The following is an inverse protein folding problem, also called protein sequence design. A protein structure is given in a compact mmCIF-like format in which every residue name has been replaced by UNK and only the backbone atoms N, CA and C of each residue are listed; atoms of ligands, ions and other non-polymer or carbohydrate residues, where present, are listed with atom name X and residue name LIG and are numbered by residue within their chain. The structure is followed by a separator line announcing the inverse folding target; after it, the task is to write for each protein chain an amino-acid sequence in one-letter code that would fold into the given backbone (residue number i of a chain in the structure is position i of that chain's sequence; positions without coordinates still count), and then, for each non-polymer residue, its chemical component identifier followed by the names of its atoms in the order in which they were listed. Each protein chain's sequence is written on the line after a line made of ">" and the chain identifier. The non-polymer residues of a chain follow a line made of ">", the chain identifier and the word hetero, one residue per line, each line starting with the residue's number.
data_IF_749390242118
#
_entry.id   IF_749390242118
#
_cell.length_a   1.000
_cell.length_b   1.000
_cell.length_c   1.000
_cell.angle_alpha   90.00
_cell.angle_beta   90.00
_cell.angle_gamma   90.00
#
_symmetry.space_group_name_H-M   'P 1'
#
loop_
_entity.id
_entity.type
_entity.pdbx_description
1 polymer ?
#
# COMPACT_ATOMS: atom_id res chain seq x y z
N UNK A 1 2.61 1.39 15.09
CA UNK A 1 3.98 0.82 13.77
C UNK A 1 4.77 1.26 13.55
N UNK A 2 6.25 0.75 13.76
CA UNK A 2 7.27 1.34 13.37
C UNK A 2 7.99 1.76 11.86
N UNK A 3 8.77 2.83 11.79
CA UNK A 3 8.53 3.30 10.76
C UNK A 3 9.31 1.96 10.46
N UNK A 4 9.26 1.93 8.70
CA UNK A 4 10.46 1.09 7.81
C UNK A 4 11.11 2.02 7.29
N UNK A 5 12.63 1.50 8.12
CA UNK A 5 13.87 2.07 7.74
C UNK A 5 14.15 3.64 7.65
N UNK A 6 13.49 4.24 8.55
CA UNK A 6 13.02 5.71 8.84
C UNK A 6 12.49 6.36 7.53
N UNK A 7 11.44 5.77 7.07
CA UNK A 7 10.38 6.49 5.65
C UNK A 7 9.21 6.45 6.60
N UNK A 8 8.54 7.07 5.84
CA UNK A 8 7.17 7.54 6.21
C UNK A 8 5.62 6.01 5.94
N UNK A 9 6.76 5.12 5.72
CA UNK A 9 6.00 3.53 5.06
C UNK A 9 6.05 3.03 6.35
N UNK A 10 5.31 2.23 6.74
CA UNK A 10 5.10 1.38 8.24
C UNK A 10 5.39 0.17 7.40
N UNK A 11 5.37 -1.01 8.84
CA UNK A 11 5.58 -2.24 8.12
C UNK A 11 4.37 -2.80 7.90
N UNK A 12 3.09 -2.27 8.31
CA UNK A 12 2.10 -2.64 7.76
C UNK A 12 1.49 -2.25 6.61
N UNK A 13 2.30 -0.82 5.66
CA UNK A 13 1.68 -0.02 5.04
C UNK A 13 2.65 -1.17 4.12
N UNK A 14 3.66 -2.32 4.32
CA UNK A 14 4.53 -2.86 3.62
C UNK A 14 3.93 -4.44 3.33
N UNK A 15 3.11 -4.61 3.82
CA UNK A 15 2.61 -6.03 4.15
C UNK A 15 1.28 -5.89 3.18
N UNK A 16 0.92 -7.39 2.67
CA UNK A 16 -0.29 -7.34 1.93
C UNK A 16 -1.66 -7.20 2.76
N UNK A 17 -2.50 -6.37 1.97
CA UNK A 17 -3.63 -6.28 2.75
C UNK A 17 -4.46 -7.93 2.70
N UNK A 18 -4.83 -8.70 4.00
CA UNK A 18 -5.33 -10.00 3.61
C UNK A 18 -6.97 -9.21 3.36
N UNK A 19 -7.84 -9.51 2.46
CA UNK A 19 -9.19 -9.45 2.20
C UNK A 19 -10.48 -9.92 3.67
N UNK A 20 -9.98 -10.69 4.41
CA UNK A 20 -10.41 -11.01 5.53
C UNK A 20 -10.11 -11.00 6.58
N UNK A 21 -9.11 -9.75 6.86
CA UNK A 21 -8.90 -8.93 8.18
C UNK A 21 -9.49 -7.24 7.90
N UNK A 22 -10.14 -7.36 6.92
CA UNK A 22 -10.59 -5.96 7.04
C UNK A 22 -12.62 -6.12 6.52
N UNK A 23 -13.03 -5.18 6.64
CA UNK A 23 -14.59 -4.67 6.47
C UNK A 23 -14.62 -3.55 5.46
N UNK A 24 -15.37 -3.62 4.56
CA UNK A 24 -15.16 -3.36 3.64
C UNK A 24 -16.95 -2.31 3.19
N UNK A 25 -16.95 -1.02 2.91
CA UNK A 25 -17.63 -0.41 2.57
C UNK A 25 -17.95 0.46 1.65
N UNK A 26 -18.52 0.50 0.56
CA UNK A 26 -18.60 1.04 -1.15
C UNK A 26 -19.36 2.45 -0.79
N UNK A 27 -18.22 3.24 -1.19
CA UNK A 27 -19.05 4.87 -1.11
C UNK A 27 -19.62 5.21 -2.44
N UNK A 28 -19.84 6.41 -2.12
CA UNK A 28 -20.04 7.17 -3.92
C UNK A 28 -18.65 7.32 -4.70
N UNK A 29 -18.70 6.69 -6.05
CA UNK A 29 -17.61 6.96 -6.83
C UNK A 29 -16.92 8.27 -7.09
N UNK A 30 -15.76 8.86 -7.17
CA UNK A 30 -14.88 9.56 -7.19
C UNK A 30 -14.08 9.79 -7.94
N UNK A 31 -13.25 11.25 -8.40
CA UNK A 31 -12.39 11.02 -9.58
C UNK A 31 -11.30 11.71 -8.72
N UNK A 32 -10.45 10.89 -9.30
CA UNK A 32 -8.68 11.84 -8.54
C UNK A 32 -7.81 11.81 -10.29
N UNK A 33 -7.34 12.83 -10.15
CA UNK A 33 -6.25 13.50 -11.34
C UNK A 33 -7.04 12.90 -12.76
N UNK A 34 -8.74 13.30 -13.07
CA UNK A 34 -9.14 12.73 -14.33
C UNK A 34 -9.27 10.99 -14.11
N UNK A 35 -9.06 10.34 -13.49
CA UNK A 35 -9.45 9.05 -12.94
C UNK A 35 -10.34 8.68 -12.35
N UNK A 36 -11.67 7.92 -13.10
CA UNK A 36 -13.05 7.56 -12.31
C UNK A 36 -12.27 6.61 -11.26
N UNK A 37 -12.67 6.69 -10.12
CA UNK A 37 -12.47 5.64 -9.38
C UNK A 37 -13.52 5.19 -8.32
N UNK A 38 -13.72 3.98 -8.02
CA UNK A 38 -14.84 3.34 -6.94
C UNK A 38 -13.52 3.80 -5.57
N UNK A 39 -14.58 4.01 -5.03
CA UNK A 39 -13.90 4.45 -3.52
C UNK A 39 -14.88 3.61 -2.34
N UNK A 40 -13.76 3.11 -1.58
CA UNK A 40 -14.03 2.31 -0.72
C UNK A 40 -13.62 2.35 0.80
N UNK A 41 -14.46 2.75 1.77
CA UNK A 41 -13.83 2.73 3.45
C UNK A 41 -13.34 1.40 3.28
N UNK A 42 -12.14 1.50 4.37
CA UNK A 42 -11.64 -0.13 4.21
C UNK A 42 -11.27 -0.06 6.05
N UNK A 43 -12.08 -0.90 6.95
CA UNK A 43 -11.59 -0.35 8.26
C UNK A 43 -11.01 -2.18 8.95
N UNK A 44 -10.30 -2.32 9.60
CA UNK A 44 -9.68 -3.55 10.00
C UNK A 44 -9.87 -3.98 11.25
N UNK A 45 -10.44 -5.54 10.94
CA UNK A 45 -11.25 -6.10 11.83
C UNK A 45 -11.16 -6.03 13.44
N UNK A 46 -11.63 -6.09 14.53
CA UNK A 46 -10.90 -5.57 15.94
C UNK A 46 -9.91 -6.83 16.57
N UNK A 47 -9.79 -8.28 15.51
CA UNK A 47 -8.89 -8.92 15.46
C UNK A 47 -7.27 -8.65 15.16
N UNK A 48 -7.25 -7.85 14.52
CA UNK A 48 -6.58 -7.31 13.65
C UNK A 48 -5.92 -6.04 14.48
N UNK A 49 -4.30 -6.37 14.44
CA UNK A 49 -3.36 -5.41 14.93
C UNK A 49 -2.68 -4.02 13.84
N UNK A 50 -3.86 -3.38 13.60
CA UNK A 50 -3.41 -2.10 13.13
C UNK A 50 -3.16 -0.92 13.83
N UNK A 51 -2.49 0.20 13.01
CA UNK A 51 -1.91 1.04 13.54
C UNK A 51 -2.81 2.27 13.03
N UNK A 52 -3.99 1.86 12.08
CA UNK A 52 -4.74 2.76 11.50
C UNK A 52 -6.04 2.43 11.79
N UNK A 53 -7.02 3.10 12.27
CA UNK A 53 -8.98 2.93 12.47
C UNK A 53 -9.23 2.86 11.00
N UNK A 54 -8.90 3.49 10.09
CA UNK A 54 -9.92 2.85 8.95
C UNK A 54 -8.78 3.30 7.46
N UNK A 55 -9.06 3.12 6.55
CA UNK A 55 -8.24 3.80 5.27
C UNK A 55 -9.96 4.20 4.18
N UNK A 56 -9.61 5.24 3.52
CA UNK A 56 -10.25 5.41 2.28
C UNK A 56 -9.37 5.04 1.06
N UNK A 57 -9.81 4.36 0.49
CA UNK A 57 -9.14 3.96 -1.09
C UNK A 57 -9.87 4.22 -2.30
N UNK A 58 -9.34 4.68 -3.15
CA UNK A 58 -9.62 5.27 -4.39
C UNK A 58 -9.36 4.26 -5.77
N UNK A 59 -9.62 3.22 -6.23
CA UNK A 59 -9.44 1.85 -7.09
C UNK A 59 -9.80 2.56 -8.37
N UNK A 60 -9.21 2.59 -9.57
CA UNK A 60 -9.40 2.99 -10.89
C UNK A 60 -10.24 2.07 -11.60
N UNK A 61 -11.53 2.34 -12.08
CA UNK A 61 -12.44 1.47 -12.45
C UNK A 61 -12.25 0.40 -13.40
N UNK A 62 -11.21 1.00 -14.14
CA UNK A 62 -10.77 0.26 -15.88
C UNK A 62 -10.03 -0.76 -15.38
N UNK A 63 -8.69 -0.58 -14.51
CA UNK A 63 -7.45 -1.09 -14.35
C UNK A 63 -7.94 -1.55 -12.57
N UNK A 64 -8.54 -2.20 -11.80
CA UNK A 64 -8.57 -2.29 -10.36
C UNK A 64 -7.41 -1.87 -9.67
N UNK A 65 -6.61 -0.89 -10.05
CA UNK A 65 -5.35 -0.85 -9.19
C UNK A 65 -6.01 0.52 -8.39
N UNK A 66 -5.09 0.67 -7.37
CA UNK A 66 -5.57 1.69 -6.36
C UNK A 66 -4.34 2.96 -6.80
N UNK A 67 -5.29 3.83 -6.75
CA UNK A 67 -4.99 5.39 -7.50
C UNK A 67 -4.19 6.95 -6.18
N UNK A 68 -5.12 6.31 -4.73
CA UNK A 68 -4.89 7.15 -3.46
C UNK A 68 -5.15 6.79 -2.56
N UNK A 69 -4.88 6.77 -1.45
CA UNK A 69 -5.39 6.31 -0.15
C UNK A 69 -4.95 7.24 0.43
N UNK A 70 -6.11 7.42 2.22
CA UNK A 70 -6.22 8.56 3.31
C UNK A 70 -6.07 7.51 4.07
N UNK A 71 -5.13 7.13 5.01
CA UNK A 71 -4.81 6.13 6.42
C UNK A 71 -5.67 7.49 7.74
N UNK A 72 -5.85 6.76 8.58
CA UNK A 72 -6.33 7.51 9.50
C UNK A 72 -5.72 6.73 11.00
N UNK A 73 -5.00 7.65 11.92
CA UNK A 73 -5.10 7.19 13.07
C UNK A 73 -6.31 6.59 14.07
N UNK A 74 -5.89 6.06 15.27
CA UNK A 74 -6.55 5.84 15.98
C UNK A 74 -7.59 6.12 16.55
N UNK A 75 -7.29 7.98 16.56
CA UNK A 75 -8.35 8.94 16.64
C UNK A 75 -8.70 9.25 15.68
N UNK A 76 -8.93 8.61 15.08
CA UNK A 76 -9.87 8.93 13.77
C UNK A 76 -9.35 10.38 12.67
N UNK A 77 -8.00 10.62 12.51
CA UNK A 77 -7.19 12.11 12.40
C UNK A 77 -6.51 11.46 11.28
N UNK A 78 -6.83 12.20 9.88
CA UNK A 78 -5.82 11.93 8.85
C UNK A 78 -4.37 11.82 9.07
N UNK A 79 -3.81 10.96 8.71
CA UNK A 79 -2.16 10.55 8.99
C UNK A 79 -1.57 10.50 7.98
N UNK A 80 -2.03 9.53 6.93
CA UNK A 80 -1.11 9.29 5.77
C UNK A 80 -2.05 9.90 4.73
N UNK A 81 -1.41 10.09 3.58
CA UNK A 81 -1.87 10.41 2.08
C UNK A 81 -0.86 9.74 1.42
N UNK A 82 -1.34 8.85 0.53
CA UNK A 82 -0.76 7.79 -0.24
C UNK A 82 -1.02 7.78 -1.71
N UNK A 83 0.16 8.49 -2.72
CA UNK A 83 -0.36 7.78 -3.93
C UNK A 83 0.22 6.94 -4.87
N UNK A 84 -0.61 6.37 -5.40
CA UNK A 84 0.31 5.13 -6.33
C UNK A 84 0.38 5.02 -8.09
N UNK A 85 1.39 5.08 -8.81
CA UNK A 85 1.49 4.51 -9.91
C UNK A 85 1.70 3.29 -10.47
N UNK A 86 1.12 2.54 -10.96
CA UNK A 86 0.88 1.21 -11.81
C UNK A 86 1.15 1.37 -13.24
N UNK A 87 2.32 0.78 -13.98
CA UNK A 87 2.04 0.13 -15.31
C UNK A 87 2.15 -0.96 -15.44
N UNK A 88 1.63 -1.13 -16.71
CA UNK A 88 1.29 -2.37 -17.86
C UNK A 88 2.59 -2.92 -17.87
N UNK A 89 2.20 -4.40 -17.47
CA UNK A 89 3.90 -5.26 -17.80
C UNK A 89 3.20 -6.54 -18.16
N UNK A 90 2.99 -7.04 -19.15
CA UNK A 90 2.42 -8.46 -19.83
C UNK A 90 0.76 -8.45 -19.16
N UNK A 91 0.34 -9.11 -18.80
CA UNK A 91 -0.97 -8.90 -17.96
C UNK A 91 -1.65 -8.67 -16.43
N UNK A 92 0.05 -8.25 -16.12
CA UNK A 92 -0.49 -7.45 -14.46
C UNK A 92 -0.19 -5.85 -14.94
N UNK A 93 -1.50 -5.22 -14.16
CA UNK A 93 -0.84 -3.71 -13.49
C UNK A 93 0.21 -3.93 -12.39
N UNK A 94 1.43 -3.53 -12.48
CA UNK A 94 2.50 -3.64 -11.21
C UNK A 94 2.42 -2.18 -10.98
N UNK A 95 2.65 -2.33 -9.80
CA UNK A 95 3.44 -0.65 -9.02
C UNK A 95 4.12 -0.35 -9.56
N UNK A 96 4.65 1.11 -9.69
CA UNK A 96 5.90 1.63 -10.46
C UNK A 96 6.35 2.66 -9.41
N UNK A 97 5.12 3.41 -8.81
CA UNK A 97 5.99 3.98 -7.99
C UNK A 97 5.00 4.66 -6.57
N UNK A 98 5.35 4.64 -4.96
CA UNK A 98 4.29 5.24 -4.54
C UNK A 98 4.86 6.67 -3.93
N UNK A 99 4.13 7.38 -3.89
CA UNK A 99 4.53 8.71 -2.72
C UNK A 99 3.93 8.96 -1.51
N UNK A 100 4.04 8.82 -0.49
CA UNK A 100 4.01 9.06 0.81
C UNK A 100 4.02 10.81 1.57
N UNK A 101 2.92 10.77 1.93
CA UNK A 101 3.07 12.16 2.72
C UNK A 101 2.42 11.55 4.40
N UNK A 102 2.94 12.18 5.49
CA UNK A 102 2.39 11.66 6.89
C UNK A 102 2.18 13.46 6.87
N UNK A 103 1.11 13.43 7.22
CA UNK A 103 0.84 14.76 7.53
C UNK A 103 0.65 15.50 8.82
N UNK A 104 0.84 14.45 9.56
CA UNK A 104 1.22 15.00 11.04
C UNK A 104 2.52 15.20 10.99
N UNK A 105 3.27 14.84 10.66
CA UNK A 105 4.72 15.07 10.99
C UNK A 105 5.49 15.99 9.31
N UNK A 106 4.47 16.31 8.77
CA UNK A 106 4.53 17.32 7.28
C UNK A 106 6.05 16.55 6.74
N UNK A 107 6.02 15.21 6.69
CA UNK A 107 7.88 14.46 6.31
C UNK A 107 6.86 13.52 4.76
N UNK A 108 7.76 13.60 3.60
CA UNK A 108 7.38 12.82 2.34
C UNK A 108 8.57 11.79 2.03
N UNK A 109 7.72 10.39 1.86
CA UNK A 109 8.71 9.60 1.20
C UNK A 109 8.34 9.04 -0.24
N UNK A 110 9.13 9.18 -1.29
CA UNK A 110 8.81 8.63 -2.89
C UNK A 110 9.32 7.38 -2.75
N UNK A 111 8.58 6.36 -3.25
CA UNK A 111 9.43 4.76 -3.39
C UNK A 111 9.31 4.75 -5.10
N UNK A 112 10.51 3.97 -5.97
CA UNK A 112 10.11 4.08 -6.94
C UNK A 112 10.79 3.04 -7.36
N UNK A 113 10.14 1.74 -7.91
CA UNK A 113 10.66 0.98 -8.67
C UNK A 113 11.03 0.64 -9.98
N UNK A 114 12.70 0.15 -10.65
CA UNK A 114 13.32 0.33 -11.04
C UNK A 114 13.17 -0.94 -11.77
N UNK A 115 13.73 -1.35 -13.30
CA UNK A 115 14.13 -2.78 -13.76
C UNK A 115 13.14 -3.74 -13.17
N UNK A 116 11.66 -3.34 -13.34
CA UNK A 116 10.78 -4.44 -12.92
C UNK A 116 10.96 -6.03 -13.78
N UNK A 117 10.70 -6.89 -13.22
CA UNK A 117 10.71 -8.10 -13.95
C UNK A 117 9.34 -9.55 -13.35
N UNK A 118 8.70 -9.81 -13.97
CA UNK A 118 8.01 -10.62 -13.82
C UNK A 118 7.81 -11.89 -14.55
N UNK A 119 7.41 -12.80 -13.39
CA UNK A 119 7.71 -14.37 -14.14
C UNK A 119 9.35 -14.99 -14.43
N UNK A 120 9.99 -14.92 -13.82
CA UNK A 120 11.49 -14.87 -13.83
C UNK A 120 11.95 -16.26 -13.20
N UNK A 121 10.88 -16.98 -12.93
CA UNK A 121 11.30 -18.49 -11.88
C UNK A 121 11.74 -18.22 -11.11
N UNK A 122 11.97 -17.55 -10.05
CA UNK A 122 12.47 -17.05 -8.19
C UNK A 122 12.30 -18.50 -7.55
N UNK A 123 13.15 -19.24 -7.12
CA UNK A 123 12.85 -20.24 -6.74
C UNK A 123 12.39 -20.12 -5.08
N UNK A 124 11.38 -21.21 -4.22
CA UNK A 124 11.02 -20.61 -3.28
C UNK A 124 11.73 -21.31 -1.94
N UNK A 125 12.71 -21.63 -2.24
CA UNK A 125 13.97 -21.89 -1.28
C UNK A 125 14.67 -20.42 -1.21
N UNK A 126 14.63 -19.92 -1.79
CA UNK A 126 15.06 -18.25 -1.75
C UNK A 126 14.30 -17.30 -0.50
N UNK A 127 12.53 -17.84 0.08
CA UNK A 127 12.03 -17.61 1.27
C UNK A 127 12.48 -18.45 2.18
N UNK A 128 13.52 -18.28 2.65
CA UNK A 128 13.55 -19.28 3.86
C UNK A 128 14.88 -18.25 4.86
N UNK A 129 14.56 -18.10 6.47
CA UNK A 129 15.10 -16.58 7.06
C UNK A 129 16.43 -16.99 6.82
N UNK A 130 17.15 -18.42 6.68
CA UNK A 130 18.42 -18.71 6.82
C UNK A 130 19.21 -17.76 5.79
N UNK A 131 18.35 -17.51 4.47
CA UNK A 131 19.20 -16.91 3.40
C UNK A 131 19.14 -15.13 3.84
N UNK A 132 18.43 -14.62 4.95
CA UNK A 132 18.43 -13.31 5.10
C UNK A 132 20.16 -13.00 6.37
N UNK A 133 20.41 -14.16 7.04
CA UNK A 133 21.42 -14.60 7.32
C UNK A 133 22.85 -14.12 7.11
N UNK A 134 23.41 -13.65 5.99
CA UNK A 134 24.54 -13.89 5.42
C UNK A 134 25.56 -13.56 6.36
N UNK A 135 26.57 -14.77 6.47
CA UNK A 135 27.76 -14.73 7.38
C UNK A 135 28.80 -13.64 6.40
N UNK A 136 29.24 -12.37 6.96
CA UNK A 136 30.09 -11.71 6.17
C UNK A 136 31.07 -13.03 5.29
N UNK A 137 31.66 -12.32 4.50
CA UNK A 137 32.40 -12.49 3.86
C UNK A 137 33.67 -11.61 3.82
#
# INVERSE_FOLDING_TARGET
>A
GDSFMGSDLSYEDMSNRDLEENEYKRLEDDMVDSTVCYVLEVVPKKKVKSSYSKHKSWINKETLTAVKEESFDKKGKLKKVKSFQSTRMRDYYILSSVYVKDVQKNHTTKVVFEDLKVDTGIEEKLFQEKNLKRLPQ
#
